data_IF_102849122583
#
_entry.id   IF_102849122583
#
_cell.length_a   1.000
_cell.length_b   1.000
_cell.length_c   1.000
_cell.angle_alpha   90.00
_cell.angle_beta   90.00
_cell.angle_gamma   90.00
#
_symmetry.space_group_name_H-M   'P 1'
#
loop_
_entity.id
_entity.type
_entity.pdbx_description
1 polymer ?
#
# COMPACT_ATOMS: atom_id res chain seq x y z
N UNK A 1 -16.20 -13.84 -46.34
CA UNK A 1 -15.80 -13.55 -45.09
C UNK A 1 -15.89 -14.44 -44.03
N UNK A 2 -15.30 -15.17 -43.23
CA UNK A 2 -15.24 -16.08 -42.40
C UNK A 2 -16.05 -15.57 -40.77
N UNK A 3 -17.08 -15.40 -40.85
CA UNK A 3 -18.17 -15.29 -39.33
C UNK A 3 -16.88 -14.91 -38.18
N UNK A 4 -16.03 -16.11 -37.65
CA UNK A 4 -15.02 -16.13 -36.72
C UNK A 4 -13.83 -14.94 -36.53
N UNK A 5 -13.32 -14.93 -37.91
CA UNK A 5 -12.84 -13.49 -37.75
C UNK A 5 -13.27 -12.05 -37.55
N UNK A 6 -14.06 -11.90 -37.29
CA UNK A 6 -14.70 -11.01 -36.76
C UNK A 6 -14.83 -10.58 -35.36
N UNK A 7 -14.81 -12.03 -34.84
CA UNK A 7 -15.25 -11.53 -33.22
C UNK A 7 -13.30 -12.54 -32.31
N UNK A 8 -13.53 -11.19 -31.15
CA UNK A 8 -12.41 -11.51 -31.01
C UNK A 8 -11.65 -12.44 -30.10
N UNK A 9 -10.67 -12.62 -29.68
CA UNK A 9 -10.43 -13.88 -28.77
C UNK A 9 -10.85 -13.42 -27.13
N UNK A 10 -11.20 -14.52 -26.62
CA UNK A 10 -11.57 -14.39 -25.19
C UNK A 10 -10.29 -14.48 -24.18
N UNK A 11 -9.82 -12.73 -23.35
CA UNK A 11 -8.89 -12.82 -22.45
C UNK A 11 -9.24 -13.11 -21.26
N UNK A 12 -8.53 -14.14 -20.45
CA UNK A 12 -8.45 -13.96 -19.35
C UNK A 12 -8.00 -12.83 -18.47
N UNK A 13 -8.97 -12.62 -17.48
CA UNK A 13 -8.72 -11.61 -16.24
C UNK A 13 -9.24 -10.66 -17.07
N UNK A 14 -9.91 -10.42 -18.01
CA UNK A 14 -10.30 -9.34 -19.07
C UNK A 14 -11.92 -9.38 -18.83
N UNK A 15 -12.93 -8.19 -19.15
CA UNK A 15 -14.44 -8.12 -19.17
C UNK A 15 -14.33 -8.77 -20.45
N UNK A 16 -14.14 -8.49 -21.50
CA UNK A 16 -14.34 -9.20 -22.50
C UNK A 16 -15.34 -8.33 -22.98
N UNK A 17 -15.93 -7.27 -23.17
CA UNK A 17 -16.59 -6.23 -23.55
C UNK A 17 -17.03 -6.48 -24.64
N UNK A 18 -16.53 -6.12 -25.63
CA UNK A 18 -16.37 -6.06 -27.21
C UNK A 18 -16.61 -7.43 -27.64
N UNK A 19 -15.84 -8.84 -27.31
CA UNK A 19 -16.18 -9.70 -28.03
C UNK A 19 -17.86 -10.38 -27.49
N UNK A 20 -18.37 -9.60 -26.04
CA UNK A 20 -19.12 -9.97 -26.01
C UNK A 20 -20.56 -8.94 -26.84
N UNK A 21 -20.35 -7.76 -27.01
CA UNK A 21 -21.08 -6.91 -27.85
C UNK A 21 -20.87 -7.40 -29.30
N UNK A 22 -19.87 -8.06 -29.81
CA UNK A 22 -20.14 -8.19 -31.20
C UNK A 22 -20.73 -9.63 -31.24
N UNK A 23 -20.32 -10.58 -30.23
CA UNK A 23 -21.51 -11.82 -30.45
C UNK A 23 -22.81 -11.34 -30.27
N UNK A 24 -23.53 -10.79 -29.44
CA UNK A 24 -24.76 -10.44 -29.69
C UNK A 24 -24.92 -9.58 -30.81
N UNK A 25 -24.42 -8.66 -31.11
CA UNK A 25 -24.86 -8.04 -32.80
C UNK A 25 -24.75 -9.40 -33.57
N UNK A 26 -23.98 -10.35 -33.95
CA UNK A 26 -24.14 -11.77 -34.56
C UNK A 26 -24.99 -12.28 -34.32
N UNK A 27 -25.64 -12.75 -32.89
CA UNK A 27 -26.74 -13.68 -32.58
C UNK A 27 -28.01 -12.74 -33.21
N UNK A 28 -27.85 -11.36 -33.08
CA UNK A 28 -29.24 -10.68 -33.57
C UNK A 28 -29.30 -10.70 -35.59
N UNK A 29 -28.03 -10.09 -36.17
CA UNK A 29 -27.97 -10.32 -37.22
C UNK A 29 -27.91 -11.07 -37.98
N UNK A 30 -27.50 -12.66 -37.72
CA UNK A 30 -27.52 -13.99 -38.20
C UNK A 30 -28.79 -15.20 -37.61
N UNK A 31 -29.60 -14.71 -36.43
CA UNK A 31 -30.52 -15.44 -36.35
C UNK A 31 -29.81 -16.74 -35.05
N UNK A 32 -28.38 -16.50 -34.82
CA UNK A 32 -27.93 -17.81 -33.73
C UNK A 32 -28.72 -17.94 -32.48
N UNK A 33 -28.81 -19.46 -32.69
CA UNK A 33 -28.94 -20.14 -31.60
C UNK A 33 -28.10 -20.04 -30.45
N UNK A 34 -28.96 -20.45 -28.98
CA UNK A 34 -27.85 -20.73 -28.01
C UNK A 34 -26.62 -21.41 -28.27
N UNK A 35 -26.85 -22.94 -29.23
CA UNK A 35 -26.28 -23.97 -29.19
C UNK A 35 -24.89 -23.29 -30.45
N UNK A 36 -24.73 -22.39 -31.82
CA UNK A 36 -24.43 -21.75 -32.69
C UNK A 36 -23.52 -20.60 -31.53
N UNK A 37 -23.91 -20.24 -30.50
CA UNK A 37 -23.07 -18.84 -29.76
C UNK A 37 -22.18 -20.02 -28.44
N UNK A 38 -22.54 -20.99 -27.96
CA UNK A 38 -22.00 -22.06 -27.07
C UNK A 38 -20.47 -22.89 -28.31
N UNK A 39 -20.85 -22.59 -29.32
CA UNK A 39 -19.77 -22.81 -30.56
C UNK A 39 -18.62 -21.66 -30.65
N UNK A 40 -19.41 -20.83 -30.88
CA UNK A 40 -18.50 -19.46 -31.31
C UNK A 40 -17.69 -19.40 -29.91
N UNK A 41 -17.81 -18.77 -28.65
CA UNK A 41 -17.33 -19.22 -27.43
C UNK A 41 -16.33 -20.08 -27.41
N UNK A 42 -17.16 -21.30 -27.50
CA UNK A 42 -15.83 -22.40 -27.43
C UNK A 42 -14.76 -22.23 -28.54
N UNK A 43 -14.32 -21.78 -30.01
CA UNK A 43 -13.73 -21.73 -30.74
C UNK A 43 -12.59 -20.47 -29.88
N UNK A 44 -13.42 -19.61 -29.30
CA UNK A 44 -12.55 -18.52 -29.07
C UNK A 44 -11.96 -18.27 -27.42
N UNK A 45 -12.78 -19.22 -26.76
CA UNK A 45 -12.38 -19.24 -25.37
C UNK A 45 -10.76 -20.49 -25.02
N UNK A 46 -10.13 -19.73 -24.54
CA UNK A 46 -8.81 -20.53 -24.55
C UNK A 46 -8.89 -22.21 -23.52
N UNK A 47 -8.28 -23.57 -23.95
CA UNK A 47 -8.45 -24.81 -24.24
C UNK A 47 -8.49 -25.02 -22.95
N UNK A 48 -7.78 -24.21 -21.86
CA UNK A 48 -7.77 -24.76 -20.34
C UNK A 48 -8.50 -24.45 -19.48
N UNK A 49 -9.71 -23.35 -20.14
CA UNK A 49 -10.82 -22.68 -19.59
C UNK A 49 -12.12 -23.34 -19.55
N UNK A 50 -12.01 -24.10 -21.11
CA UNK A 50 -13.44 -24.80 -20.79
C UNK A 50 -14.08 -25.91 -19.99
N UNK A 51 -13.15 -26.41 -19.26
CA UNK A 51 -13.16 -27.41 -18.35
C UNK A 51 -13.48 -27.22 -17.07
N UNK A 52 -13.59 -25.83 -16.99
CA UNK A 52 -13.81 -25.11 -15.92
C UNK A 52 -15.29 -24.96 -15.45
N UNK A 53 -15.68 -24.55 -16.54
CA UNK A 53 -17.14 -23.89 -16.72
C UNK A 53 -18.17 -25.04 -15.89
N UNK A 54 -19.16 -24.86 -15.59
CA UNK A 54 -20.16 -26.16 -14.70
C UNK A 54 -20.51 -27.32 -16.56
N UNK A 55 -21.04 -28.26 -14.99
CA UNK A 55 -20.81 -29.59 -16.57
C UNK A 55 -22.23 -29.44 -17.29
N UNK A 56 -23.21 -28.80 -17.10
CA UNK A 56 -24.26 -28.18 -18.09
C UNK A 56 -23.67 -27.27 -19.11
N UNK A 57 -22.78 -26.47 -18.88
CA UNK A 57 -22.24 -25.52 -20.00
C UNK A 57 -21.62 -26.53 -21.12
N UNK A 58 -20.71 -26.94 -20.34
CA UNK A 58 -19.98 -27.61 -20.93
C UNK A 58 -20.22 -28.74 -22.26
N UNK A 59 -21.22 -29.43 -21.58
CA UNK A 59 -21.87 -30.83 -22.21
C UNK A 59 -23.17 -29.69 -23.59
N UNK A 60 -23.73 -28.64 -23.12
CA UNK A 60 -24.82 -27.75 -23.87
C UNK A 60 -25.99 -28.26 -23.57
N UNK A 61 -25.81 -29.05 -22.25
CA UNK A 61 -27.25 -29.33 -22.00
C UNK A 61 -28.03 -28.31 -21.65
N UNK A 62 -27.54 -26.99 -21.25
CA UNK A 62 -28.33 -25.69 -20.92
C UNK A 62 -29.06 -25.35 -22.47
N UNK A 63 -28.69 -25.36 -23.40
CA UNK A 63 -28.92 -24.63 -24.55
C UNK A 63 -30.34 -25.83 -25.01
N UNK A 64 -30.31 -27.45 -24.71
CA UNK A 64 -30.86 -28.45 -24.98
C UNK A 64 -32.16 -28.12 -24.21
N UNK A 65 -33.59 -28.15 -24.81
CA UNK A 65 -35.05 -27.69 -24.10
C UNK A 65 -35.15 -26.58 -23.72
N UNK A 66 -34.84 -25.54 -23.88
CA UNK A 66 -35.54 -23.87 -23.49
C UNK A 66 -36.59 -24.29 -24.51
N UNK A 67 -37.67 -23.38 -24.02
CA UNK A 67 -38.70 -23.30 -25.08
C UNK A 67 -38.47 -22.18 -26.22
N UNK A 68 -39.35 -21.68 -27.08
CA UNK A 68 -38.47 -20.97 -27.84
C UNK A 68 -39.08 -19.39 -27.50
N UNK A 69 -39.96 -19.33 -26.36
CA UNK A 69 -39.81 -18.29 -25.26
C UNK A 69 -38.26 -17.29 -25.10
N UNK A 70 -38.20 -16.49 -25.70
CA UNK A 70 -37.41 -15.30 -25.43
C UNK A 70 -36.94 -15.07 -24.23
N UNK A 71 -37.16 -14.72 -23.44
CA UNK A 71 -36.90 -14.73 -22.12
C UNK A 71 -35.67 -15.46 -21.12
N UNK A 72 -36.32 -16.96 -21.52
CA UNK A 72 -35.72 -17.95 -21.08
C UNK A 72 -34.40 -18.26 -22.06
N UNK A 73 -34.61 -17.92 -22.96
CA UNK A 73 -33.17 -18.12 -23.53
C UNK A 73 -32.31 -16.38 -23.79
N UNK A 74 -32.97 -15.82 -23.44
CA UNK A 74 -32.05 -14.47 -22.65
C UNK A 74 -31.34 -14.78 -20.90
N UNK A 75 -32.30 -15.05 -20.93
CA UNK A 75 -31.99 -15.90 -19.04
C UNK A 75 -30.56 -16.98 -19.03
N UNK A 76 -31.00 -17.91 -20.17
CA UNK A 76 -29.91 -18.89 -20.17
C UNK A 76 -28.66 -18.86 -20.33
N UNK A 77 -28.39 -17.62 -22.00
CA UNK A 77 -27.55 -17.09 -21.99
C UNK A 77 -26.60 -16.21 -20.92
N UNK A 78 -27.84 -15.35 -20.07
CA UNK A 78 -26.66 -14.47 -19.25
C UNK A 78 -26.44 -15.37 -18.28
N UNK A 79 -26.17 -16.52 -17.84
CA UNK A 79 -26.12 -17.25 -16.79
C UNK A 79 -24.98 -17.98 -17.31
N UNK A 80 -25.26 -18.86 -18.96
CA UNK A 80 -24.01 -19.27 -19.36
C UNK A 80 -22.23 -17.93 -19.40
N UNK A 81 -23.18 -16.73 -20.19
CA UNK A 81 -21.66 -15.91 -20.11
C UNK A 81 -21.17 -15.31 -18.46
N UNK A 82 -22.07 -15.63 -17.57
CA UNK A 82 -21.49 -15.64 -16.26
C UNK A 82 -20.81 -16.56 -15.52
N UNK A 83 -20.95 -17.94 -16.03
CA UNK A 83 -19.99 -18.93 -15.94
C UNK A 83 -18.94 -18.66 -16.79
N UNK A 84 -18.96 -18.42 -18.44
CA UNK A 84 -17.58 -17.92 -19.01
C UNK A 84 -16.78 -16.63 -18.33
N UNK A 85 -17.10 -16.38 -18.09
CA UNK A 85 -16.82 -14.65 -16.86
C UNK A 85 -16.03 -15.28 -15.82
N UNK A 86 -16.56 -16.18 -15.06
CA UNK A 86 -16.06 -16.61 -13.88
C UNK A 86 -14.76 -17.56 -13.96
N UNK A 87 -15.04 -18.36 -15.03
CA UNK A 87 -13.99 -19.26 -15.99
C UNK A 87 -12.86 -18.55 -16.60
N UNK A 88 -12.89 -17.22 -16.92
CA UNK A 88 -12.08 -16.51 -17.57
C UNK A 88 -11.40 -15.76 -16.48
N UNK A 89 -11.64 -15.54 -14.76
CA UNK A 89 -11.24 -15.25 -14.02
C UNK A 89 -11.82 -13.51 -13.69
N UNK A 90 -13.01 -13.12 -14.77
CA UNK A 90 -13.61 -12.05 -14.41
C UNK A 90 -13.56 -12.16 -12.77
N UNK A 91 -12.48 -10.90 -12.26
CA UNK A 91 -12.80 -10.51 -10.60
C UNK A 91 -14.24 -9.50 -10.52
N UNK A 92 -15.55 -9.97 -10.16
CA UNK A 92 -16.30 -8.47 -9.41
C UNK A 92 -15.80 -7.80 -9.03
N UNK A 93 -16.14 -6.19 -9.61
CA UNK A 93 -15.39 -5.41 -9.03
C UNK A 93 -15.52 -5.01 -7.79
N UNK A 94 -14.28 -5.19 -6.91
CA UNK A 94 -14.59 -4.78 -5.45
C UNK A 94 -13.99 -3.88 -5.37
N UNK A 95 -14.56 -2.70 -5.82
CA UNK A 95 -14.09 -1.24 -4.76
C UNK A 95 -13.48 -1.41 -3.37
N UNK A 96 -14.31 -1.98 -2.45
CA UNK A 96 -14.00 -1.72 -1.11
C UNK A 96 -12.58 -2.76 -0.71
N UNK A 97 -12.11 -3.67 -1.56
CA UNK A 97 -11.17 -4.30 -1.48
C UNK A 97 -9.70 -3.13 -1.84
N UNK A 98 -10.12 -2.60 -2.94
CA UNK A 98 -8.97 -1.42 -3.15
C UNK A 98 -8.89 -0.61 -2.60
N UNK A 99 -10.12 0.21 -1.66
CA UNK A 99 -10.30 1.24 -1.53
C UNK A 99 -9.12 1.39 0.40
N UNK A 100 -9.92 -0.09 0.75
CA UNK A 100 -9.18 -0.48 1.85
C UNK A 100 -7.50 -0.63 1.98
N UNK A 101 -6.71 -0.84 0.87
CA UNK A 101 -5.56 -0.75 0.97
C UNK A 101 -4.80 0.64 1.29
N UNK A 102 -4.46 0.90 2.22
CA UNK A 102 -3.83 2.54 2.78
C UNK A 102 -2.65 1.90 3.32
N UNK A 103 -1.90 2.81 2.96
CA UNK A 103 -0.29 2.61 3.72
C UNK A 103 -0.60 2.93 4.77
N UNK A 104 0.23 1.65 6.16
CA UNK A 104 0.13 1.40 7.60
C UNK A 104 1.71 2.28 7.96
N UNK A 105 1.78 2.52 9.02
CA UNK A 105 2.69 3.46 9.45
C UNK A 105 3.82 2.46 9.63
N UNK A 106 4.79 3.08 9.00
CA UNK A 106 6.50 2.24 9.00
C UNK A 106 6.38 1.47 7.54
N UNK A 107 5.08 1.43 6.61
CA UNK A 107 5.30 0.76 5.52
C UNK A 107 6.15 1.69 4.39
N UNK A 108 6.97 1.40 3.87
CA UNK A 108 7.67 2.24 2.67
C UNK A 108 6.85 2.52 1.73
N UNK A 109 6.65 3.58 1.21
CA UNK A 109 5.81 3.90 -0.14
C UNK A 109 5.58 3.35 -1.33
N UNK A 110 6.95 2.50 -1.47
CA UNK A 110 6.56 1.30 -2.80
C UNK A 110 6.41 0.22 -2.36
N UNK A 111 6.17 -0.21 -1.09
CA UNK A 111 5.69 -1.59 -0.99
C UNK A 111 4.03 -0.94 -0.73
N UNK A 112 3.58 -0.08 -0.34
CA UNK A 112 2.47 0.52 -0.52
C UNK A 112 1.99 0.50 -1.72
N UNK A 113 2.74 0.94 -3.06
CA UNK A 113 2.34 1.33 -4.28
C UNK A 113 2.01 0.12 -4.98
N UNK A 114 3.03 -1.33 -4.47
CA UNK A 114 2.75 -2.06 -5.37
C UNK A 114 1.74 -3.15 -4.87
N UNK A 115 1.19 -2.75 -3.61
CA UNK A 115 0.22 -3.24 -2.70
C UNK A 115 -1.34 -2.90 -3.58
N UNK A 116 -1.27 -1.55 -3.30
CA UNK A 116 -2.26 -0.65 -4.14
C UNK A 116 -2.69 -1.21 -5.56
N UNK A 117 -1.36 -1.30 -6.66
CA UNK A 117 -1.46 -1.57 -8.03
C UNK A 117 -2.02 -3.41 -7.78
N UNK A 118 -1.67 -3.93 -6.97
CA UNK A 118 -1.87 -5.53 -7.01
C UNK A 118 -3.66 -5.70 -7.02
N UNK A 119 -4.05 -5.01 -5.85
CA UNK A 119 -5.46 -5.14 -5.79
C UNK A 119 -6.30 -4.29 -6.93
N UNK A 120 -5.60 -3.30 -7.33
CA UNK A 120 -6.27 -2.70 -8.44
C UNK A 120 -6.22 -3.55 -9.77
N UNK A 121 -5.40 -3.94 -9.97
CA UNK A 121 -5.40 -5.15 -10.90
C UNK A 121 -5.91 -6.22 -10.41
N UNK A 122 -6.26 -6.40 -9.22
CA UNK A 122 -6.90 -7.68 -9.54
C UNK A 122 -8.36 -7.14 -8.90
N UNK A 123 -8.77 -5.86 -8.55
CA UNK A 123 -10.27 -5.63 -7.98
C UNK A 123 -11.24 -4.88 -8.91
N UNK A 124 -10.42 -3.86 -9.74
CA UNK A 124 -10.78 -2.90 -10.80
C UNK A 124 -11.93 -3.26 -12.03
N UNK A 125 -11.89 -4.89 -12.10
CA UNK A 125 -12.42 -5.27 -13.61
C UNK A 125 -11.59 -4.35 -14.52
N UNK A 126 -11.03 -3.41 -14.38
CA UNK A 126 -10.04 -2.92 -16.06
C UNK A 126 -8.81 -4.05 -16.18
N UNK A 127 -9.06 -4.58 -17.69
CA UNK A 127 -8.34 -5.39 -17.95
C UNK A 127 -6.55 -4.40 -18.45
N UNK A 128 -5.26 -5.42 -18.28
CA UNK A 128 -4.57 -4.87 -18.68
C UNK A 128 -4.28 -3.61 -17.91
N UNK A 129 -4.61 -2.95 -16.99
CA UNK A 129 -4.00 -1.86 -15.82
C UNK A 129 -3.33 -1.74 -16.02
N UNK A 130 -2.46 -0.36 -16.15
CA UNK A 130 -1.23 -0.19 -16.19
C UNK A 130 -1.04 0.59 -14.70
N UNK A 131 -0.26 1.36 -14.64
CA UNK A 131 0.68 1.97 -13.57
C UNK A 131 0.18 3.92 -13.56
N UNK A 132 0.49 3.61 -14.84
CA UNK A 132 -0.49 5.16 -15.22
C UNK A 132 -2.22 5.45 -15.26
N UNK A 133 -2.58 3.92 -15.55
CA UNK A 133 -4.13 4.88 -14.80
C UNK A 133 -4.46 6.07 -13.76
N UNK A 134 -5.14 6.62 -14.33
CA UNK A 134 -5.48 8.21 -13.62
C UNK A 134 -6.95 7.34 -12.21
N UNK A 135 -6.92 6.46 -12.32
CA UNK A 135 -8.01 6.26 -11.10
C UNK A 135 -7.08 5.49 -9.93
N UNK A 136 -6.29 4.63 -10.70
CA UNK A 136 -4.93 4.05 -9.40
C UNK A 136 -3.91 5.16 -9.05
N UNK A 137 -3.53 6.25 -9.28
CA UNK A 137 -2.82 7.56 -8.85
C UNK A 137 -3.70 8.29 -8.05
N UNK A 138 -4.88 8.30 -8.33
CA UNK A 138 -5.65 8.97 -7.24
C UNK A 138 -5.84 8.48 -5.89
N UNK A 139 -6.17 7.01 -6.47
CA UNK A 139 -5.99 5.84 -4.95
C UNK A 139 -5.06 5.83 -4.30
N UNK A 140 -3.53 5.78 -5.22
CA UNK A 140 -2.66 6.14 -4.27
C UNK A 140 -2.21 6.68 -3.53
N UNK A 141 -2.95 8.40 -3.94
CA UNK A 141 -2.44 9.64 -4.07
C UNK A 141 -3.84 9.74 -2.44
N UNK A 142 -4.56 9.16 -2.58
CA UNK A 142 -6.03 8.94 -1.30
C UNK A 142 -5.64 8.21 -0.03
N UNK A 143 -4.79 6.55 -0.57
CA UNK A 143 -4.55 5.77 0.56
C UNK A 143 -3.33 5.99 1.43
N UNK A 144 -2.31 7.41 0.87
CA UNK A 144 -1.00 7.48 1.46
C UNK A 144 -0.92 7.87 3.16
N UNK A 145 -0.43 7.61 3.71
CA UNK A 145 -0.03 7.60 5.39
C UNK A 145 0.04 9.05 5.83
N UNK A 146 -0.47 9.84 6.70
CA UNK A 146 -0.87 10.83 7.47
C UNK A 146 -0.29 11.87 7.36
N UNK A 147 1.55 11.82 7.00
CA UNK A 147 2.26 12.46 6.62
C UNK A 147 2.60 13.42 5.22
N UNK A 148 1.81 12.72 4.50
CA UNK A 148 2.35 12.96 2.72
C UNK A 148 1.39 13.66 2.24
N UNK A 149 -0.07 14.02 2.66
CA UNK A 149 -1.37 14.69 2.32
C UNK A 149 -0.76 16.03 2.49
N UNK A 150 -0.46 16.54 3.58
CA UNK A 150 0.15 17.82 3.97
C UNK A 150 1.36 18.07 3.42
N UNK A 151 1.80 17.31 2.46
CA UNK A 151 3.41 17.86 1.52
C UNK A 151 2.56 17.80 0.01
N UNK A 152 1.56 16.65 -0.16
CA UNK A 152 0.81 16.96 -1.27
C UNK A 152 0.16 18.50 -1.46
N UNK A 153 -0.80 18.74 -0.58
CA UNK A 153 -1.38 20.11 -0.40
C UNK A 153 -0.53 21.58 -0.46
N UNK A 154 1.27 21.55 -0.51
CA UNK A 154 2.07 22.32 -1.27
C UNK A 154 2.68 22.61 -2.75
N UNK A 155 1.66 21.65 -3.62
CA UNK A 155 1.07 21.58 -4.86
C UNK A 155 2.89 21.50 -5.24
N UNK A 156 4.18 21.35 -4.67
CA UNK A 156 5.29 20.46 -5.00
C UNK A 156 5.21 19.19 -6.25
N UNK A 157 3.90 18.52 -6.15
CA UNK A 157 4.24 17.06 -6.28
C UNK A 157 4.13 16.97 -7.82
N UNK A 158 5.20 16.26 -8.88
CA UNK A 158 5.13 16.21 -9.91
C UNK A 158 4.11 15.65 -10.98
N UNK A 159 3.41 16.11 -11.43
CA UNK A 159 1.51 15.86 -11.97
C UNK A 159 1.61 14.73 -13.06
N UNK A 160 2.60 13.88 -13.64
CA UNK A 160 3.12 13.13 -14.63
C UNK A 160 2.97 11.77 -14.60
N UNK A 161 3.24 11.17 -13.73
CA UNK A 161 3.38 9.49 -13.58
C UNK A 161 3.39 9.01 -12.05
N UNK A 162 3.07 7.32 -11.84
CA UNK A 162 2.80 7.11 -10.94
C UNK A 162 4.24 6.86 -10.45
N UNK A 163 5.06 6.85 -11.47
CA UNK A 163 6.74 6.29 -10.97
C UNK A 163 7.37 7.72 -10.16
N UNK A 164 6.92 8.77 -11.09
CA UNK A 164 7.52 10.16 -9.95
C UNK A 164 6.87 10.59 -8.65
N UNK A 165 5.59 10.09 -8.59
CA UNK A 165 4.87 9.85 -7.36
C UNK A 165 5.36 9.15 -6.56
N UNK A 166 5.58 8.18 -6.67
CA UNK A 166 6.37 6.82 -6.22
C UNK A 166 7.83 7.42 -5.70
N UNK A 167 8.70 7.62 -6.66
CA UNK A 167 10.11 8.06 -6.46
C UNK A 167 10.20 9.14 -5.04
N UNK A 168 9.12 10.47 -5.38
CA UNK A 168 8.42 11.39 -4.56
C UNK A 168 8.39 10.98 -2.92
N UNK A 169 7.20 9.89 -3.17
CA UNK A 169 7.33 9.73 -1.30
C UNK A 169 8.14 8.85 -0.87
N UNK A 170 9.03 7.98 -1.70
CA UNK A 170 10.44 7.49 -0.98
C UNK A 170 11.06 8.50 -0.76
N UNK A 171 11.38 9.56 -1.50
CA UNK A 171 12.02 10.45 -0.97
C UNK A 171 11.64 11.54 0.27
N UNK A 172 10.52 11.40 0.45
CA UNK A 172 10.13 11.72 1.86
C UNK A 172 10.12 11.11 2.87
N UNK A 173 9.92 9.43 2.62
CA UNK A 173 10.03 8.44 3.74
C UNK A 173 11.56 8.65 4.55
N UNK A 174 12.37 8.94 3.39
CA UNK A 174 14.13 8.81 3.14
C UNK A 174 14.64 9.99 4.29
N UNK A 175 13.74 11.46 3.99
CA UNK A 175 14.23 12.37 4.79
C UNK A 175 13.50 12.49 6.45
N UNK A 176 12.39 11.97 6.62
CA UNK A 176 11.46 11.72 7.87
C UNK A 176 12.68 10.80 8.33
N UNK A 177 13.12 9.51 7.94
CA UNK A 177 14.32 8.91 8.42
C UNK A 177 15.64 9.36 9.02
N UNK A 178 15.92 10.33 7.85
CA UNK A 178 17.39 10.86 8.50
C UNK A 178 16.96 11.76 9.22
N UNK A 179 15.71 12.65 9.26
CA UNK A 179 15.50 13.59 10.12
C UNK A 179 15.21 12.98 11.90
N UNK A 180 14.82 11.62 11.88
CA UNK A 180 14.62 10.84 13.15
C UNK A 180 16.28 10.74 13.04
N UNK A 181 16.95 10.20 12.53
CA UNK A 181 18.37 9.65 12.92
C UNK A 181 19.14 10.78 13.80
N UNK A 182 18.83 12.51 12.84
CA UNK A 182 19.39 13.34 13.34
C UNK A 182 18.91 13.89 14.80
N UNK A 183 18.20 13.49 15.03
CA UNK A 183 17.54 13.41 16.01
C UNK A 183 17.97 13.07 17.32
N UNK A 184 18.16 11.58 16.71
CA UNK A 184 18.14 10.51 17.28
C UNK A 184 20.28 10.39 17.80
N UNK A 185 21.35 11.18 16.99
CA UNK A 185 22.38 11.23 17.44
C UNK A 185 22.22 12.53 18.74
N UNK A 186 23.02 11.88 19.53
CA UNK A 186 23.64 12.44 20.73
C UNK A 186 24.20 13.50 19.75
N UNK A 187 22.92 15.19 20.20
CA UNK A 187 24.07 16.24 19.85
C UNK A 187 25.36 16.26 20.78
N UNK A 188 26.45 16.23 19.51
CA UNK A 188 27.95 16.05 20.63
C UNK A 188 28.28 17.40 21.60
N UNK A 189 28.52 16.71 22.46
CA UNK A 189 28.14 17.18 23.98
C UNK A 189 29.50 18.26 23.87
N UNK A 190 29.52 19.72 23.32
CA UNK A 190 29.88 20.56 22.84
C UNK A 190 30.24 21.45 24.49
N UNK A 191 30.97 21.58 24.99
CA UNK A 191 31.34 22.26 26.58
C UNK A 191 31.34 23.72 25.95
N UNK A 192 30.14 24.45 26.82
CA UNK A 192 29.84 25.55 26.21
C UNK A 192 31.17 27.18 26.68
N UNK A 193 31.97 26.21 27.41
CA UNK A 193 33.19 27.26 28.17
C UNK A 193 34.51 26.88 27.36
N UNK A 194 35.10 25.90 26.41
CA UNK A 194 35.90 25.71 25.29
C UNK A 194 35.73 25.77 24.08
N UNK A 195 34.64 24.97 23.71
CA UNK A 195 33.75 24.95 22.45
C UNK A 195 34.59 23.52 22.18
N UNK A 196 35.03 22.61 22.97
CA UNK A 196 35.46 21.38 22.39
C UNK A 196 34.53 20.32 22.78
N UNK A 197 34.84 19.21 22.24
CA UNK A 197 33.26 18.32 22.22
C UNK A 197 34.12 17.56 23.26
N UNK A 198 33.47 16.44 23.81
CA UNK A 198 33.37 15.23 24.64
C UNK A 198 33.55 15.27 25.92
N UNK A 199 33.18 16.22 26.84
CA UNK A 199 32.60 16.72 27.89
C UNK A 199 32.14 17.99 28.79
N UNK A 200 31.18 18.01 29.43
CA UNK A 200 30.68 19.01 30.50
C UNK A 200 30.78 19.96 30.60
N UNK A 201 30.42 21.40 30.92
CA UNK A 201 31.18 22.93 31.40
C UNK A 201 31.95 22.45 32.87
N UNK A 202 31.38 21.64 33.50
CA UNK A 202 31.70 21.51 35.14
C UNK A 202 32.81 20.53 35.18
N UNK A 203 33.76 19.52 33.57
CA UNK A 203 34.82 18.67 33.68
C UNK A 203 35.47 19.74 32.37
N UNK A 204 35.33 20.50 32.25
CA UNK A 204 35.88 22.02 31.39
C UNK A 204 38.02 22.14 32.04
N UNK A 205 38.68 21.81 31.44
CA UNK A 205 39.95 21.75 31.59
C UNK A 205 40.25 23.18 31.82
N UNK A 206 39.56 23.56 31.19
CA UNK A 206 39.64 25.61 31.43
C UNK A 206 39.69 25.81 32.66
N UNK A 207 38.53 25.11 33.58
CA UNK A 207 37.35 25.71 34.52
C UNK A 207 38.37 25.78 35.58
N UNK A 208 39.88 25.13 35.96
CA UNK A 208 41.01 25.61 36.98
C UNK A 208 41.84 26.29 36.98
N UNK A 209 42.01 27.21 35.74
CA UNK A 209 42.65 28.47 35.51
C UNK A 209 42.06 29.49 36.18
N UNK A 210 42.58 29.78 37.98
CA UNK A 210 41.84 31.03 38.49
C UNK A 210 42.17 32.56 37.50
N UNK A 211 41.57 33.22 37.06
CA UNK A 211 41.72 34.70 36.29
C UNK A 211 42.70 35.80 37.46
N UNK A 212 44.05 35.45 37.32
CA UNK A 212 44.84 36.16 38.48
C UNK A 212 46.45 35.53 38.76
N UNK A 213 46.71 33.81 38.38
CA UNK A 213 48.25 33.57 38.03
C UNK A 213 48.78 33.96 36.99
N UNK A 214 49.69 35.22 36.96
CA UNK A 214 50.29 35.46 35.92
C UNK A 214 51.54 33.91 35.70
N UNK A 215 51.91 33.79 34.28
CA UNK A 215 53.09 32.48 34.26
C UNK A 215 54.27 33.25 35.23
N UNK A 216 54.02 32.34 36.21
CA UNK A 216 55.79 32.00 36.53
C UNK A 216 56.28 30.94 36.52
N UNK A 217 57.32 30.84 35.04
CA UNK A 217 57.98 30.16 34.99
C UNK A 217 58.87 30.06 35.60
N UNK A 218 58.53 28.31 35.98
CA UNK A 218 59.03 27.77 36.88
C UNK A 218 59.67 26.02 36.64
N UNK A 219 60.80 26.29 36.35
CA UNK A 219 62.05 25.10 36.14
C UNK A 219 61.49 23.51 36.68
N UNK A 220 60.33 22.43 36.79
CA UNK A 220 60.43 21.41 37.10
C UNK A 220 61.37 20.77 37.69
N UNK A 221 61.76 20.93 38.39
CA UNK A 221 62.38 19.72 39.42
C UNK A 221 61.72 18.71 40.93
N UNK A 222 61.24 17.79 40.83
CA UNK A 222 61.21 16.74 41.40
C UNK A 222 60.23 16.84 42.68
N UNK A 223 59.76 15.83 42.85
CA UNK A 223 59.60 15.10 44.74
C UNK A 223 57.89 16.22 45.06
N UNK A 224 57.03 15.32 45.19
CA UNK A 224 56.62 13.62 45.61
C UNK A 224 56.11 14.10 46.45
N UNK A 225 54.85 13.50 46.86
CA UNK A 225 54.03 12.93 48.65
C UNK A 225 52.79 12.32 48.14
N UNK A 226 52.79 11.65 48.43
CA UNK A 226 50.70 10.68 48.81
C UNK A 226 50.39 11.51 49.78
N UNK A 227 49.05 11.91 49.42
CA UNK A 227 47.97 10.84 50.72
C UNK A 227 46.74 10.96 50.31
N UNK A 228 45.67 9.96 50.46
CA UNK A 228 44.47 10.08 50.11
C UNK A 228 43.49 10.38 51.41
N UNK A 229 42.50 11.40 50.69
CA UNK A 229 41.06 11.97 51.38
C UNK A 229 39.90 11.53 50.77
N UNK A 230 39.17 10.76 51.59
CA UNK A 230 37.93 10.39 51.58
C UNK A 230 37.08 11.43 51.46
N UNK A 231 36.02 11.26 50.55
CA UNK A 231 34.77 11.81 50.64
C UNK A 231 33.77 10.95 50.43
N UNK A 232 32.66 10.87 51.56
CA UNK A 232 31.53 10.10 51.83
C UNK A 232 30.31 10.99 50.68
N UNK A 233 29.41 10.45 49.93
CA UNK A 233 27.95 10.61 50.22
C UNK A 233 27.10 11.38 49.96
N UNK A 234 26.88 11.24 49.02
CA UNK A 234 25.07 11.85 48.73
C UNK A 234 24.20 11.32 47.98
N UNK A 235 23.89 9.80 48.27
CA UNK A 235 22.75 9.59 47.10
C UNK A 235 21.11 10.47 46.50
N UNK A 236 20.75 10.84 46.06
CA UNK A 236 19.34 11.63 45.75
C UNK A 236 18.42 10.72 45.92
N UNK A 237 17.36 11.79 46.08
CA UNK A 237 16.18 11.12 46.64
C UNK A 237 15.57 10.47 45.81
N UNK A 238 14.73 9.08 46.13
CA UNK A 238 13.72 8.40 45.93
C UNK A 238 12.82 9.57 45.59
N UNK A 239 12.01 9.65 44.16
CA UNK A 239 10.20 10.39 44.08
C UNK A 239 9.82 9.15 43.81
N UNK A 240 8.70 8.64 44.65
CA UNK A 240 7.25 8.20 44.24
C UNK A 240 6.48 8.76 44.03
N UNK A 241 5.89 8.55 42.67
CA UNK A 241 4.39 8.68 42.08
C UNK A 241 3.51 7.88 41.82
N UNK A 242 2.83 8.07 42.60
CA UNK A 242 0.99 7.35 42.51
C UNK A 242 0.28 7.95 41.50
N UNK A 243 -0.28 6.80 40.88
CA UNK A 243 -1.27 7.56 40.38
C UNK A 243 -1.64 6.28 38.80
N UNK A 244 -2.67 5.81 38.96
CA UNK A 244 -3.07 4.91 37.73
C UNK A 244 -4.41 5.26 37.46
N UNK A 245 -4.71 6.24 36.63
CA UNK A 245 -6.16 5.76 36.06
C UNK A 245 -6.59 4.67 35.32
N UNK A 246 -7.46 4.16 35.62
CA UNK A 246 -8.90 2.91 35.13
C UNK A 246 -9.28 3.18 33.49
N UNK A 247 -8.99 2.97 32.68
CA UNK A 247 -9.76 2.64 31.59
C UNK A 247 -11.56 1.93 31.66
N UNK A 248 -12.07 3.41 31.47
CA UNK A 248 -13.79 2.20 31.47
C UNK A 248 -14.16 1.40 30.12
N UNK A 249 -14.29 0.03 30.90
CA UNK A 249 -15.12 -0.92 29.72
C UNK A 249 -15.98 -0.17 28.54
N UNK A 250 -16.14 -0.14 27.36
CA UNK A 250 -17.22 -0.16 26.59
C UNK A 250 -18.36 -1.05 26.54
N UNK A 251 -19.51 -0.23 26.74
CA UNK A 251 -20.64 -1.33 26.71
C UNK A 251 -21.07 -1.94 25.55
N UNK A 252 -21.18 -2.82 24.29
CA UNK A 252 -21.66 -3.22 23.36
C UNK A 252 -23.78 -2.97 23.75
N UNK A 253 -24.04 -2.11 22.63
CA UNK A 253 -25.80 -2.34 22.70
C UNK A 253 -26.05 -3.31 22.18
N UNK A 254 -26.96 -4.16 22.28
CA UNK A 254 -27.29 -5.41 21.70
C UNK A 254 -28.03 -5.44 20.35
N UNK A 255 -27.51 -6.55 19.43
CA UNK A 255 -28.02 -6.71 18.01
C UNK A 255 -29.68 -7.15 18.67
N UNK A 256 -30.26 -6.09 17.44
CA UNK A 256 -31.81 -6.63 16.72
C UNK A 256 -31.72 -7.57 15.54
N UNK A 257 -32.25 -8.66 15.54
CA UNK A 257 -32.70 -9.21 13.90
C UNK A 257 -33.17 -10.13 14.96
N UNK A 258 -34.22 -10.73 13.71
CA UNK A 258 -34.73 -10.68 12.90
C UNK A 258 -36.54 -10.34 13.66
#
# INVERSE_FOLDING_TARGET
MKLLDRLPTLKPRHNNAEFWQRLREMQMCHNLHNRDVTGLVRTKLPENLWSRLRSVHQNGSWCANLSDSRPEQETALADFKADVSEALGHTTVDWNAIVAVTQKPGDGAQEYGTRNFESFQAHSGIPDADRQNPALIQLYKDGLGTTHPAALRTGLVPYVSFTELENWTMSLDNQALATLAALSTPKPLVCYRCRQTGHYKFNCPISFRRPGDPDLGGDSTGQGRDNPGQYRGRSPPQHATVGAPRTPANKEPPSREP
#
